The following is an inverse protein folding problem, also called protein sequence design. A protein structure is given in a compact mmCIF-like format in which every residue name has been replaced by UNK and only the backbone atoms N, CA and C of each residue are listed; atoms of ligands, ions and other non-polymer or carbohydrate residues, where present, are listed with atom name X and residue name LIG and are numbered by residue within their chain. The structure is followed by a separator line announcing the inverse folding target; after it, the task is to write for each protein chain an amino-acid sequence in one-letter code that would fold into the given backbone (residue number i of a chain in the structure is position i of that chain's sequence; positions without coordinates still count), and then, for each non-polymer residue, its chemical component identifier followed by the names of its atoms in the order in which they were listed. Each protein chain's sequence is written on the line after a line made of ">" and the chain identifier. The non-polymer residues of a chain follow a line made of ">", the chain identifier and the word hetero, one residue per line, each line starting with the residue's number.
data_IF_527007397139
#
_entry.id   IF_527007397139
#
_cell.length_a   1.000
_cell.length_b   1.000
_cell.length_c   1.000
_cell.angle_alpha   90.00
_cell.angle_beta   90.00
_cell.angle_gamma   90.00
#
_symmetry.space_group_name_H-M   'P 1'
#
loop_
_entity.id
_entity.type
_entity.pdbx_description
1 polymer ?
#
# COMPACT_ATOMS: atom_id res chain seq x y z
N UNK A 1 17.00 15.37 61.00
CA UNK A 1 16.66 15.89 60.00
C UNK A 1 17.09 14.58 58.72
N UNK A 2 15.65 14.12 58.15
CA UNK A 2 15.87 13.22 57.45
C UNK A 2 15.86 13.87 55.88
N UNK A 3 16.20 13.52 55.27
CA UNK A 3 16.13 13.70 53.49
C UNK A 3 15.05 13.13 53.17
N UNK A 4 13.95 13.82 52.88
CA UNK A 4 12.16 13.62 52.27
C UNK A 4 12.61 12.79 50.63
N UNK A 5 12.26 11.37 50.89
CA UNK A 5 12.65 10.62 49.20
C UNK A 5 11.93 11.23 48.10
N UNK A 6 12.57 12.11 47.56
CA UNK A 6 12.10 12.61 46.06
C UNK A 6 12.13 11.24 44.68
N UNK A 7 12.00 10.16 45.31
CA UNK A 7 11.95 8.98 43.97
C UNK A 7 10.20 8.76 43.45
N UNK A 8 9.50 9.22 44.07
CA UNK A 8 8.16 8.58 43.93
C UNK A 8 7.48 9.57 42.57
N UNK A 9 7.89 10.79 42.43
CA UNK A 9 7.49 11.61 41.34
C UNK A 9 7.53 11.34 39.48
N UNK A 10 8.37 10.25 39.42
CA UNK A 10 9.00 10.07 38.35
C UNK A 10 7.89 8.61 37.38
N UNK A 11 6.99 8.38 38.05
CA UNK A 11 6.54 7.26 38.09
C UNK A 11 4.99 7.09 37.29
N UNK A 12 4.19 8.63 37.53
CA UNK A 12 2.86 8.66 37.40
C UNK A 12 2.48 9.29 36.06
N UNK A 13 3.74 9.86 35.19
CA UNK A 13 3.21 10.50 34.05
C UNK A 13 2.67 9.73 32.58
N UNK A 14 2.50 8.66 32.84
CA UNK A 14 2.34 7.93 31.43
C UNK A 14 1.01 7.37 30.99
N UNK A 15 0.19 7.69 31.94
CA UNK A 15 -1.83 7.10 31.51
C UNK A 15 -2.56 8.16 31.97
N UNK A 16 -3.04 8.50 30.50
CA UNK A 16 -4.03 9.23 30.21
C UNK A 16 -4.69 7.91 29.45
N UNK A 17 -5.51 7.16 29.85
CA UNK A 17 -6.13 6.19 29.14
C UNK A 17 -7.13 6.63 28.24
N UNK A 18 -7.66 7.94 28.60
CA UNK A 18 -8.95 8.49 28.23
C UNK A 18 -8.36 9.10 26.56
N UNK A 19 -7.56 9.68 26.51
CA UNK A 19 -6.60 9.97 25.34
C UNK A 19 -6.04 8.95 24.51
N UNK A 20 -5.43 8.22 25.16
CA UNK A 20 -4.87 7.01 24.61
C UNK A 20 -6.06 6.42 23.65
N UNK A 21 -7.26 6.13 24.23
CA UNK A 21 -8.54 5.47 23.81
C UNK A 21 -9.18 6.57 22.65
N UNK A 22 -8.93 7.94 22.47
CA UNK A 22 -9.22 8.73 21.74
C UNK A 22 -8.29 8.80 20.60
N UNK A 23 -7.13 8.48 20.72
CA UNK A 23 -6.16 8.55 19.81
C UNK A 23 -6.37 7.46 18.86
N UNK A 24 -6.41 6.59 19.82
CA UNK A 24 -6.61 4.74 18.69
C UNK A 24 -7.98 4.36 18.08
N UNK A 25 -8.99 5.65 17.96
CA UNK A 25 -9.82 5.59 17.30
C UNK A 25 -9.41 6.35 15.69
N UNK A 26 -8.66 6.97 15.20
CA UNK A 26 -7.67 7.12 14.21
C UNK A 26 -6.88 6.20 13.70
N UNK A 27 -6.59 5.35 14.44
CA UNK A 27 -5.15 4.41 14.10
C UNK A 27 -5.50 3.78 12.34
N UNK A 28 -6.39 3.23 12.33
CA UNK A 28 -6.75 2.92 10.94
C UNK A 28 -6.64 4.03 9.62
N UNK A 29 -7.39 4.85 9.86
CA UNK A 29 -7.22 6.29 9.14
C UNK A 29 -5.63 6.48 9.00
N UNK A 30 -5.10 6.73 9.71
CA UNK A 30 -3.75 7.33 10.02
C UNK A 30 -2.84 5.98 9.45
N UNK A 31 -3.21 4.88 9.47
CA UNK A 31 -1.80 3.96 8.71
C UNK A 31 -2.46 3.81 7.15
N UNK A 32 -3.66 4.08 6.76
CA UNK A 32 -4.21 3.88 5.01
C UNK A 32 -3.22 5.29 4.80
N UNK A 33 -3.11 6.37 5.84
CA UNK A 33 -2.15 7.53 5.23
C UNK A 33 -0.87 7.41 5.26
N UNK A 34 -0.68 6.93 6.47
CA UNK A 34 0.98 6.24 6.05
C UNK A 34 1.43 5.35 5.30
N UNK A 35 0.56 4.57 4.93
CA UNK A 35 1.02 3.39 3.43
C UNK A 35 0.51 4.56 2.61
N UNK A 36 -0.50 5.49 1.74
CA UNK A 36 -0.38 6.08 0.79
C UNK A 36 1.00 6.98 0.97
N UNK A 37 1.34 7.18 1.66
CA UNK A 37 2.93 8.26 1.87
C UNK A 37 3.96 7.49 1.52
N UNK A 38 4.15 5.96 2.28
CA UNK A 38 5.17 5.08 2.29
C UNK A 38 5.84 4.23 0.95
N UNK A 39 3.89 3.83 0.93
CA UNK A 39 4.50 2.35 -0.12
C UNK A 39 4.88 0.83 0.45
N UNK A 40 4.79 1.61 2.02
CA UNK A 40 5.32 -0.06 2.77
C UNK A 40 4.17 -0.50 3.86
N UNK A 41 3.93 -1.62 4.01
CA UNK A 41 2.72 -1.63 5.25
C UNK A 41 4.05 -1.45 6.49
N UNK A 42 4.73 -2.02 6.61
CA UNK A 42 5.52 -2.14 7.88
C UNK A 42 6.19 -0.61 8.20
N UNK A 43 6.64 0.21 7.16
CA UNK A 43 6.89 1.51 7.30
C UNK A 43 6.02 2.60 7.84
N UNK A 44 4.36 2.09 6.97
CA UNK A 44 3.16 2.76 8.06
C UNK A 44 3.01 2.33 9.50
N UNK A 45 3.08 1.21 9.67
CA UNK A 45 2.65 0.81 10.88
C UNK A 45 3.79 1.78 11.81
N UNK A 46 5.10 2.15 11.66
CA UNK A 46 6.04 2.24 12.15
C UNK A 46 6.29 3.86 12.56
N UNK A 47 5.89 4.34 11.51
CA UNK A 47 4.86 5.89 10.98
C UNK A 47 3.79 6.15 12.12
N UNK A 48 3.15 5.65 12.23
CA UNK A 48 1.62 5.40 13.27
C UNK A 48 2.18 5.33 14.72
N UNK A 49 3.07 4.28 15.03
CA UNK A 49 3.21 4.08 16.33
C UNK A 49 4.25 5.42 16.89
N UNK A 50 5.07 6.14 16.04
CA UNK A 50 5.78 7.33 16.29
C UNK A 50 4.80 8.28 16.28
N UNK A 51 3.52 8.78 15.46
CA UNK A 51 2.83 9.62 15.42
C UNK A 51 2.06 9.54 16.37
N UNK A 52 1.82 8.25 17.31
CA UNK A 52 0.90 8.41 18.57
C UNK A 52 2.15 8.38 19.76
N UNK A 53 3.06 8.29 19.69
CA UNK A 53 4.07 8.98 20.67
C UNK A 53 4.21 10.23 20.44
N UNK A 54 4.53 11.28 19.59
CA UNK A 54 4.67 12.36 19.55
C UNK A 54 3.35 12.90 19.85
N UNK A 55 2.39 12.03 19.37
CA UNK A 55 0.61 12.73 20.04
C UNK A 55 0.83 12.94 21.14
N UNK A 56 0.85 11.56 22.31
CA UNK A 56 1.15 11.62 23.54
C UNK A 56 1.63 12.75 24.04
N UNK A 57 2.96 12.52 23.70
CA UNK A 57 4.30 13.52 24.27
C UNK A 57 3.93 15.02 24.03
N UNK A 58 2.85 15.65 22.79
CA UNK A 58 2.60 17.23 22.91
C UNK A 58 1.14 17.17 23.14
N UNK A 59 0.62 16.46 23.79
CA UNK A 59 -1.33 16.53 23.74
C UNK A 59 -1.53 18.01 24.36
N UNK A 60 -0.36 18.36 25.74
CA UNK A 60 -1.02 19.64 26.24
C UNK A 60 -0.53 21.10 25.43
N UNK A 61 0.15 21.05 24.52
CA UNK A 61 0.55 21.68 23.60
C UNK A 61 -0.45 21.99 22.86
N UNK A 62 -1.34 20.98 22.43
CA UNK A 62 -2.54 21.02 21.55
C UNK A 62 -3.51 22.69 21.95
N UNK A 63 -3.83 23.26 21.38
CA UNK A 63 -4.88 24.35 21.35
C UNK A 63 -6.28 24.01 21.90
N UNK A 64 -6.77 23.90 23.23
CA UNK A 64 -8.07 23.57 23.63
C UNK A 64 -8.97 24.08 22.50
N UNK A 65 -9.80 23.13 21.99
CA UNK A 65 -10.67 23.29 21.05
C UNK A 65 -10.13 22.92 19.40
N UNK A 66 -9.04 23.04 19.26
CA UNK A 66 -8.46 22.66 18.05
C UNK A 66 -9.15 21.26 17.59
N UNK A 67 -9.73 21.04 16.59
CA UNK A 67 -9.76 19.65 15.91
C UNK A 67 -8.99 18.65 15.86
N UNK A 68 -9.09 17.30 16.89
CA UNK A 68 -7.85 16.43 16.99
C UNK A 68 -7.60 15.24 15.57
N UNK A 69 -8.50 15.28 14.40
CA UNK A 69 -7.98 14.42 13.32
C UNK A 69 -7.04 15.13 12.48
N UNK A 70 -7.62 16.65 12.00
CA UNK A 70 -6.30 17.38 11.37
C UNK A 70 -4.94 17.62 12.26
N UNK A 71 -4.68 17.52 13.81
CA UNK A 71 -3.66 17.41 14.00
C UNK A 71 -2.99 15.99 14.10
N UNK A 72 -3.38 14.89 14.24
CA UNK A 72 -2.94 13.98 14.06
C UNK A 72 -2.83 13.36 12.66
N UNK A 73 -2.77 14.11 11.98
CA UNK A 73 -2.57 14.11 10.33
C UNK A 73 -1.46 14.35 10.17
N UNK A 74 -1.57 16.17 10.92
CA UNK A 74 -0.13 16.53 10.74
C UNK A 74 1.40 15.81 11.40
N UNK A 75 0.86 15.26 12.36
CA UNK A 75 2.51 14.56 13.50
C UNK A 75 2.22 13.38 12.47
N UNK A 76 1.17 12.74 11.73
CA UNK A 76 1.49 11.53 10.61
C UNK A 76 2.38 12.06 9.43
N UNK A 77 2.21 12.64 8.82
CA UNK A 77 2.74 13.56 7.70
C UNK A 77 3.79 13.78 7.99
N UNK A 78 4.35 14.11 8.72
CA UNK A 78 5.56 14.70 9.37
C UNK A 78 6.36 13.36 9.79
N UNK A 79 5.53 12.46 10.48
CA UNK A 79 6.12 11.26 10.59
C UNK A 79 6.94 10.52 9.23
N UNK A 80 5.89 10.33 8.30
CA UNK A 80 6.30 9.87 6.65
C UNK A 80 7.23 10.90 6.25
N UNK A 81 6.96 12.21 6.44
CA UNK A 81 8.51 13.08 5.68
C UNK A 81 9.90 12.34 6.70
N UNK A 82 10.05 12.06 7.69
CA UNK A 82 11.02 11.89 8.20
C UNK A 82 11.33 10.23 7.92
N UNK A 83 10.57 9.43 7.84
CA UNK A 83 11.23 8.21 7.42
C UNK A 83 11.31 8.29 5.79
N UNK A 84 11.33 9.46 5.09
CA UNK A 84 11.32 9.15 3.69
C UNK A 84 12.50 9.88 3.87
N UNK A 85 13.14 11.08 4.51
CA UNK A 85 14.41 11.62 4.24
C UNK A 85 15.25 10.99 4.98
N UNK A 86 15.29 9.61 6.06
CA UNK A 86 16.36 8.72 6.41
C UNK A 86 16.80 7.61 5.19
N UNK A 87 15.59 7.60 4.49
CA UNK A 87 15.67 6.64 3.41
C UNK A 87 16.29 7.02 2.08
N UNK A 88 17.18 6.63 1.83
CA UNK A 88 18.50 7.29 0.72
C UNK A 88 17.79 6.56 -0.64
N UNK A 89 17.28 5.61 -0.83
CA UNK A 89 16.58 5.00 -2.61
C UNK A 89 15.52 5.97 -2.21
N UNK A 90 14.72 6.57 -1.64
CA UNK A 90 13.75 7.14 -1.30
C UNK A 90 14.11 8.81 -1.91
N UNK A 91 14.80 9.52 -1.31
CA UNK A 91 15.13 10.53 -1.69
C UNK A 91 16.26 10.99 -3.09
N UNK A 92 16.50 9.66 -3.17
CA UNK A 92 17.21 9.79 -4.73
C UNK A 92 16.58 9.32 -5.73
N UNK A 93 15.38 8.59 -5.80
CA UNK A 93 14.64 8.39 -6.41
C UNK A 93 13.43 9.86 -6.98
N UNK A 94 13.12 10.28 -5.98
CA UNK A 94 12.39 11.81 -5.74
C UNK A 94 13.41 12.22 -6.58
N UNK A 95 14.49 12.64 -6.34
CA UNK A 95 15.59 13.88 -6.98
C UNK A 95 16.17 13.78 -8.67
N UNK A 96 16.10 12.05 -8.65
CA UNK A 96 16.08 11.56 -10.20
C UNK A 96 14.55 12.02 -10.85
N UNK A 97 13.23 12.23 -10.16
CA UNK A 97 12.42 12.07 -11.16
C UNK A 97 12.09 13.79 -11.42
N UNK A 98 12.61 14.84 -10.06
CA UNK A 98 12.43 16.10 -10.44
C UNK A 98 13.50 16.43 -11.35
N UNK A 99 15.00 15.61 -11.80
CA UNK A 99 15.74 16.48 -12.54
C UNK A 99 14.99 15.83 -13.67
N UNK A 100 13.82 15.25 -14.22
CA UNK A 100 13.69 14.49 -15.80
C UNK A 100 13.92 13.56 -16.21
N UNK A 101 14.96 12.42 -15.50
CA UNK A 101 15.44 11.78 -15.80
C UNK A 101 14.30 10.86 -16.59
N UNK A 102 14.50 9.43 -17.19
CA UNK A 102 13.97 8.59 -17.74
C UNK A 102 13.03 8.00 -16.53
N UNK A 103 11.51 8.48 -16.57
CA UNK A 103 10.92 8.22 -15.17
C UNK A 103 10.24 6.36 -15.34
N UNK A 104 10.24 5.97 -16.80
CA UNK A 104 10.26 4.55 -16.78
C UNK A 104 11.27 3.83 -16.17
N UNK A 105 12.11 4.18 -15.94
CA UNK A 105 13.33 3.37 -14.86
C UNK A 105 12.92 3.41 -13.51
N UNK A 106 12.46 4.50 -13.16
CA UNK A 106 12.44 4.94 -11.51
C UNK A 106 11.40 4.63 -11.18
N UNK A 107 10.09 3.86 -11.79
CA UNK A 107 9.15 2.65 -11.56
C UNK A 107 9.88 1.44 -10.98
N UNK A 108 10.82 0.87 -11.51
CA UNK A 108 11.58 -0.18 -11.52
C UNK A 108 12.39 -0.06 -10.29
N UNK A 109 12.55 1.28 -10.06
CA UNK A 109 13.29 1.21 -8.68
C UNK A 109 12.54 1.53 -7.11
N UNK A 110 11.53 1.13 -7.27
CA UNK A 110 10.36 1.34 -5.92
C UNK A 110 10.17 0.03 -5.74
N UNK A 111 11.30 -0.14 -4.79
CA UNK A 111 11.20 -1.70 -4.57
C UNK A 111 11.18 -2.10 -2.95
N UNK A 112 10.27 -1.21 -2.24
CA UNK A 112 10.19 -1.18 -0.72
C UNK A 112 8.29 -1.13 -0.96
N UNK A 113 7.99 -1.38 -1.93
CA UNK A 113 6.37 -1.62 -2.10
C UNK A 113 5.91 -2.68 -1.43
N UNK A 114 5.11 -2.55 -0.05
CA UNK A 114 4.39 -4.20 0.23
C UNK A 114 2.49 -4.00 -0.34
N UNK A 115 2.06 -5.06 0.02
CA UNK A 115 0.69 -5.01 -0.39
C UNK A 115 -0.20 -4.71 1.46
N UNK A 116 -1.43 -4.78 0.92
CA UNK A 116 -1.83 -3.85 2.26
C UNK A 116 -3.01 -4.87 2.23
N UNK A 117 -3.66 -5.53 3.28
CA UNK A 117 -4.72 -6.22 3.42
C UNK A 117 -6.43 -5.44 3.47
N UNK A 118 -6.59 -5.90 2.22
CA UNK A 118 -8.45 -5.75 2.00
C UNK A 118 -9.14 -5.60 3.56
N UNK A 119 -9.17 -6.56 4.04
CA UNK A 119 -9.63 -6.85 5.94
C UNK A 119 -9.39 -5.35 6.58
N UNK A 120 -8.24 -4.59 6.55
CA UNK A 120 -7.91 -3.50 7.16
C UNK A 120 -8.68 -2.19 6.10
N UNK A 121 -8.96 -2.76 5.21
CA UNK A 121 -9.34 -1.17 4.48
C UNK A 121 -10.91 -1.25 4.48
N UNK A 122 -11.52 -2.14 4.85
CA UNK A 122 -13.05 -2.14 5.25
C UNK A 122 -13.15 -1.23 5.83
N UNK A 123 -14.24 0.17 6.00
CA UNK A 123 -14.92 0.67 7.07
C UNK A 123 -15.50 0.42 7.83
N UNK A 124 -14.61 0.34 9.49
CA UNK A 124 -15.56 -0.09 10.84
C UNK A 124 -17.06 0.92 10.60
N UNK A 125 -17.82 0.10 10.64
CA UNK A 125 -19.26 0.79 10.37
C UNK A 125 -19.68 1.95 10.75
N UNK A 126 -20.17 2.80 10.14
CA UNK A 126 -20.19 4.30 9.81
C UNK A 126 -20.74 4.61 11.31
N UNK A 127 -20.19 5.41 11.96
CA UNK A 127 -20.99 6.17 13.72
C UNK A 127 -21.69 7.15 13.37
N UNK A 128 -22.81 6.78 13.63
CA UNK A 128 -23.98 7.73 12.88
C UNK A 128 -23.61 9.22 13.19
N UNK A 129 -23.27 9.04 13.60
CA UNK A 129 -22.26 11.18 13.83
C UNK A 129 -21.07 11.92 12.87
N UNK A 130 -20.44 11.11 12.17
CA UNK A 130 -19.72 11.53 11.19
C UNK A 130 -19.70 11.22 9.92
N UNK A 131 -20.15 12.32 9.08
CA UNK A 131 -20.25 12.61 7.64
C UNK A 131 -19.24 12.50 7.00
N UNK A 132 -18.00 12.72 7.48
CA UNK A 132 -16.68 12.47 6.84
C UNK A 132 -15.73 11.43 6.49
N UNK A 133 -16.59 10.43 7.05
CA UNK A 133 -15.78 9.32 7.07
C UNK A 133 -15.90 8.76 5.70
N UNK A 134 -14.16 9.02 4.84
CA UNK A 134 -13.55 9.19 3.25
C UNK A 134 -13.88 7.67 3.70
N UNK A 135 -15.10 7.26 2.06
CA UNK A 135 -14.32 5.94 1.42
C UNK A 135 -13.07 5.68 0.83
N UNK A 136 -12.41 4.66 1.44
CA UNK A 136 -11.03 4.55 1.10
C UNK A 136 -11.26 3.85 -0.79
N UNK A 137 -11.56 5.24 -1.95
CA UNK A 137 -11.36 4.78 -3.05
C UNK A 137 -10.36 3.55 -3.89
N UNK A 138 -11.15 2.65 -4.77
CA UNK A 138 -10.48 1.70 -5.00
C UNK A 138 -9.51 2.25 -5.73
N UNK A 139 -9.08 2.93 -6.89
CA UNK A 139 -7.98 3.83 -7.43
C UNK A 139 -7.14 4.43 -6.46
N UNK A 140 -7.36 4.76 -5.66
CA UNK A 140 -6.49 5.54 -4.48
C UNK A 140 -5.38 4.88 -3.70
N UNK A 141 -5.82 3.38 -3.77
CA UNK A 141 -4.71 2.14 -2.84
C UNK A 141 -4.64 1.20 -3.87
N UNK A 142 -4.90 1.52 -4.73
CA UNK A 142 -4.19 0.10 -6.38
C UNK A 142 -2.48 0.61 -6.44
N UNK A 143 -2.11 -0.83 -6.36
CA UNK A 143 -0.52 -0.57 -6.41
C UNK A 143 0.03 0.08 -7.46
N UNK A 144 -0.57 0.04 -8.73
CA UNK A 144 -0.03 1.03 -9.39
C UNK A 144 0.05 2.34 -9.53
N UNK A 145 -1.08 2.95 -8.89
CA UNK A 145 -1.32 4.38 -8.62
C UNK A 145 -0.20 4.89 -7.40
N UNK A 146 -0.10 3.47 -6.09
CA UNK A 146 0.80 3.67 -4.96
C UNK A 146 2.48 3.80 -5.31
N UNK A 147 2.95 2.94 -6.39
CA UNK A 147 4.26 3.10 -7.05
C UNK A 147 4.15 4.70 -8.03
N UNK A 148 3.27 5.03 -8.57
CA UNK A 148 3.68 6.55 -9.69
C UNK A 148 3.76 7.27 -8.32
N UNK A 149 3.11 7.64 -7.36
CA UNK A 149 2.69 8.48 -6.14
C UNK A 149 4.31 8.33 -5.41
N UNK A 150 4.82 7.22 -5.27
CA UNK A 150 6.11 7.51 -4.91
C UNK A 150 7.42 7.79 -5.71
N UNK A 151 7.05 8.62 -6.75
CA UNK A 151 8.41 9.48 -7.88
C UNK A 151 7.61 10.49 -7.19
N UNK A 152 6.49 11.28 -6.57
CA UNK A 152 6.41 12.25 -6.52
C UNK A 152 7.52 12.88 -5.22
N UNK A 153 7.96 13.91 -5.39
CA UNK A 153 8.18 14.87 -3.71
C UNK A 153 7.71 14.73 -2.89
N UNK A 154 8.11 14.33 -1.44
CA UNK A 154 7.51 14.29 -0.68
C UNK A 154 6.49 15.25 -0.07
N UNK A 155 6.60 16.73 -0.25
CA UNK A 155 5.54 17.32 -0.31
C UNK A 155 4.35 17.40 -1.58
N UNK A 156 4.90 17.23 -2.65
CA UNK A 156 3.74 16.84 -3.42
C UNK A 156 2.93 15.61 -3.31
N UNK A 157 3.83 14.35 -2.44
CA UNK A 157 2.71 13.52 -2.22
C UNK A 157 1.77 13.86 -1.53
N UNK A 158 2.37 14.80 -0.48
CA UNK A 158 1.35 14.35 1.00
C UNK A 158 0.38 15.57 0.39
N UNK A 159 0.99 16.76 -0.15
CA UNK A 159 -0.79 17.36 -0.85
C UNK A 159 -1.80 17.07 -2.29
N UNK A 160 -1.06 15.68 -3.10
CA UNK A 160 -2.12 15.16 -3.45
C UNK A 160 -2.88 14.07 -2.62
N UNK A 161 -2.11 13.32 -1.59
CA UNK A 161 -3.11 12.33 -0.44
C UNK A 161 -4.54 13.44 0.31
N UNK A 162 -3.72 14.69 1.03
CA UNK A 162 -4.54 15.27 1.57
C UNK A 162 -5.75 15.95 0.51
N UNK A 163 -5.62 16.56 -0.68
CA UNK A 163 -6.27 17.22 -1.22
C UNK A 163 -7.46 16.23 -2.45
N UNK A 164 -6.71 15.62 -3.45
CA UNK A 164 -7.47 14.69 -4.03
C UNK A 164 -8.32 13.62 -3.75
N UNK A 165 -7.06 12.93 -2.38
CA UNK A 165 -7.73 11.53 -1.91
C UNK A 165 -8.45 11.47 -0.87
N UNK A 166 -8.28 12.78 0.14
CA UNK A 166 -9.03 12.81 1.13
C UNK A 166 -9.68 13.97 1.88
N UNK A 167 -9.98 14.91 0.29
CA UNK A 167 -10.69 15.88 0.20
C UNK A 167 -10.63 17.19 0.96
N UNK A 168 -9.57 17.29 1.82
CA UNK A 168 -9.60 18.30 2.39
C UNK A 168 -9.39 19.66 1.92
N UNK A 169 -9.35 21.00 2.30
CA UNK A 169 -9.37 22.49 1.74
C UNK A 169 -8.10 22.61 1.50
N UNK A 170 -7.71 23.70 0.46
CA UNK A 170 -6.51 24.01 0.42
C UNK A 170 -6.00 24.62 1.24
N UNK A 171 -6.48 25.40 2.64
CA UNK A 171 -6.23 26.31 3.54
C UNK A 171 -5.75 24.78 4.66
N UNK A 172 -6.74 24.15 4.76
CA UNK A 172 -6.37 22.65 5.86
C UNK A 172 -5.15 21.94 5.50
N UNK A 173 -4.98 21.48 4.10
CA UNK A 173 -3.77 21.50 3.70
C UNK A 173 -2.46 22.41 3.47
N UNK A 174 -2.66 23.21 4.02
CA UNK A 174 -1.54 24.28 4.02
C UNK A 174 -1.41 24.34 5.39
N UNK A 175 -2.15 24.34 6.44
CA UNK A 175 -1.89 24.39 8.30
C UNK A 175 -1.30 23.27 8.65
N UNK A 176 -1.72 21.86 8.01
CA UNK A 176 -1.42 20.63 8.21
C UNK A 176 0.53 20.36 7.37
N UNK A 177 0.64 20.66 6.65
CA UNK A 177 2.18 20.99 6.09
C UNK A 177 2.99 21.99 6.10
N UNK A 178 2.43 22.78 7.00
CA UNK A 178 2.81 24.11 7.47
C UNK A 178 3.51 24.87 6.23
N UNK A 179 2.75 25.10 5.46
CA UNK A 179 3.43 25.84 4.17
C UNK A 179 1.79 26.79 3.87
N UNK A 180 2.38 27.31 2.54
CA UNK A 180 1.38 28.84 1.97
C UNK A 180 0.42 27.65 1.38
N UNK A 181 -0.79 28.35 0.91
CA UNK A 181 -1.85 27.89 0.25
C UNK A 181 -1.27 27.66 -1.32
N UNK A 182 -0.58 28.54 -2.18
CA UNK A 182 0.30 29.07 -2.98
C UNK A 182 1.17 27.75 -3.65
N UNK A 183 1.94 26.99 -2.04
CA UNK A 183 2.68 26.55 -2.05
C UNK A 183 1.91 24.83 -2.01
N UNK A 184 1.33 24.36 -1.46
CA UNK A 184 -0.20 23.38 -1.68
C UNK A 184 -0.58 23.67 -3.33
N UNK A 185 -1.15 24.39 -4.17
CA UNK A 185 -1.52 24.33 -5.28
C UNK A 185 -0.48 24.15 -6.34
N UNK A 186 0.82 24.41 -6.30
CA UNK A 186 2.01 24.64 -6.55
C UNK A 186 2.29 22.39 -6.90
N UNK A 187 2.77 22.50 -5.58
CA UNK A 187 2.56 20.71 -5.52
C UNK A 187 1.72 19.93 -6.10
N UNK A 188 0.51 20.12 -6.20
CA UNK A 188 -0.52 19.47 -6.78
C UNK A 188 -0.48 19.52 -7.84
N UNK A 189 -0.46 20.95 -8.82
CA UNK A 189 -0.43 20.76 -10.15
C UNK A 189 0.93 19.68 -10.57
N UNK A 190 2.03 20.23 -10.26
CA UNK A 190 3.13 19.38 -10.47
C UNK A 190 2.78 17.88 -10.47
N UNK A 191 2.17 17.43 -9.04
CA UNK A 191 1.73 16.02 -8.35
C UNK A 191 0.96 15.42 -9.95
N UNK A 192 -0.11 16.22 -10.11
CA UNK A 192 -1.17 15.56 -10.96
C UNK A 192 -0.19 15.72 -12.54
N UNK A 193 0.65 16.60 -12.90
CA UNK A 193 1.17 16.34 -14.16
C UNK A 193 2.11 14.86 -14.25
N UNK A 194 2.82 14.49 -13.19
CA UNK A 194 3.25 13.42 -12.80
C UNK A 194 2.56 11.94 -13.17
N UNK A 195 1.37 12.36 -12.39
CA UNK A 195 -0.02 11.26 -12.36
C UNK A 195 0.04 11.17 -13.80
N UNK A 196 -0.57 12.35 -14.81
CA UNK A 196 -1.08 11.98 -15.97
C UNK A 196 -0.45 11.51 -16.81
N UNK A 197 0.94 11.56 -16.55
CA UNK A 197 2.31 11.41 -17.56
C UNK A 197 2.82 9.80 -17.24
N UNK A 198 2.61 9.16 -16.21
CA UNK A 198 2.84 7.73 -16.08
C UNK A 198 1.46 6.98 -15.32
N UNK A 199 0.60 7.35 -15.17
CA UNK A 199 -1.03 6.56 -14.77
C UNK A 199 -1.83 6.78 -16.35
N UNK A 200 -1.63 6.08 -17.85
CA UNK A 200 -2.29 6.25 -18.46
C UNK A 200 -3.45 6.03 -18.44
N UNK A 201 -4.77 7.26 -19.14
CA UNK A 201 -5.99 7.03 -18.72
C UNK A 201 -6.63 6.10 -18.56
N UNK A 202 -6.90 5.48 -17.62
CA UNK A 202 -8.00 4.35 -17.44
C UNK A 202 -8.97 5.29 -17.28
N UNK A 203 -9.72 5.02 -17.90
CA UNK A 203 -11.48 5.42 -18.09
C UNK A 203 -12.27 4.52 -16.82
N UNK A 204 -12.56 5.48 -15.95
CA UNK A 204 -12.98 4.74 -14.67
C UNK A 204 -14.66 4.20 -15.44
N UNK A 205 -14.07 2.76 -15.73
CA UNK A 205 -15.23 2.18 -15.99
C UNK A 205 -15.50 1.17 -15.12
N UNK A 206 -14.36 1.25 -13.86
CA UNK A 206 -14.60 -0.30 -12.89
C UNK A 206 -16.38 0.36 -12.21
N UNK A 207 -17.02 -0.82 -12.00
CA UNK A 207 -18.12 -1.04 -11.51
C UNK A 207 -17.92 -0.65 -9.61
N UNK A 208 -18.43 0.37 -9.48
CA UNK A 208 -18.19 0.60 -7.76
C UNK A 208 -18.61 -0.68 -6.80
N UNK A 209 -18.60 -2.03 -6.86
CA UNK A 209 -18.49 -2.79 -6.67
C UNK A 209 -17.94 -3.95 -5.40
N UNK A 210 -18.06 -4.30 -4.40
CA UNK A 210 -17.28 -4.97 -3.88
C UNK A 210 -16.60 -6.27 -4.40
N UNK A 211 -17.80 -6.66 -5.23
CA UNK A 211 -17.30 -8.46 -5.88
C UNK A 211 -17.51 -8.21 -7.14
N UNK A 212 -16.32 -9.16 -7.68
CA UNK A 212 -15.77 -9.10 -8.46
C UNK A 212 -17.01 -9.46 -10.13
N UNK A 213 -16.59 -8.98 -11.06
CA UNK A 213 -17.57 -9.23 -12.39
C UNK A 213 -17.55 -10.73 -12.34
N UNK A 214 -18.78 -11.29 -13.56
CA UNK A 214 -18.59 -12.67 -13.30
C UNK A 214 -17.31 -13.43 -14.56
N UNK A 215 -17.15 -12.21 -15.73
CA UNK A 215 -16.01 -11.92 -16.34
C UNK A 215 -14.66 -12.10 -15.97
N UNK A 216 -14.74 -11.04 -14.74
CA UNK A 216 -13.06 -11.24 -13.56
C UNK A 216 -13.14 -12.46 -13.05
N UNK A 217 -13.98 -13.07 -12.19
CA UNK A 217 -13.95 -15.22 -11.85
C UNK A 217 -13.61 -15.66 -12.85
N UNK A 218 -13.96 -15.41 -13.70
CA UNK A 218 -13.79 -16.02 -14.53
C UNK A 218 -12.14 -16.24 -15.18
N UNK A 219 -11.89 -14.95 -15.74
CA UNK A 219 -10.01 -14.91 -15.87
C UNK A 219 -9.15 -15.05 -14.57
N UNK A 220 -10.17 -14.72 -13.65
CA UNK A 220 -9.00 -15.48 -12.19
C UNK A 220 -9.06 -16.69 -12.13
N UNK A 221 -10.36 -17.56 -12.07
CA UNK A 221 -10.52 -19.15 -12.50
C UNK A 221 -9.30 -20.06 -13.41
N UNK A 222 -9.55 -19.58 -14.39
CA UNK A 222 -8.21 -19.65 -15.87
C UNK A 222 -6.96 -19.63 -15.20
N UNK A 223 -6.54 -18.48 -14.19
CA UNK A 223 -5.44 -17.86 -13.94
C UNK A 223 -4.61 -18.98 -13.19
N UNK A 224 -6.01 -18.94 -12.07
CA UNK A 224 -5.69 -20.58 -10.92
C UNK A 224 -5.50 -21.60 -11.48
N UNK A 225 -6.25 -22.10 -12.94
CA UNK A 225 -5.84 -23.28 -13.05
C UNK A 225 -4.50 -23.49 -13.91
N UNK A 226 -3.93 -22.34 -14.78
CA UNK A 226 -3.08 -21.84 -15.33
C UNK A 226 -1.62 -22.03 -14.36
N UNK A 227 -2.17 -21.74 -13.62
CA UNK A 227 -0.72 -21.73 -12.00
C UNK A 227 -0.76 -23.36 -11.92
N UNK A 228 -1.57 -24.02 -11.38
CA UNK A 228 -1.52 -25.23 -10.68
C UNK A 228 -1.50 -26.30 -11.35
N UNK A 229 -1.97 -26.10 -12.94
CA UNK A 229 -1.80 -27.20 -14.27
C UNK A 229 -1.06 -26.22 -15.35
N UNK A 230 0.43 -26.00 -15.16
CA UNK A 230 1.26 -24.92 -16.08
C UNK A 230 0.94 -25.31 -17.24
N UNK A 231 -0.15 -24.33 -17.91
CA UNK A 231 -0.25 -24.31 -19.37
C UNK A 231 0.11 -22.81 -19.96
N UNK A 232 0.97 -22.96 -20.87
CA UNK A 232 1.66 -21.49 -21.34
C UNK A 232 0.04 -20.98 -22.28
N UNK A 233 -0.45 -21.48 -23.67
CA UNK A 233 -1.95 -21.26 -23.75
C UNK A 233 -3.06 -20.65 -23.06
N UNK A 234 -3.46 -21.80 -21.46
CA UNK A 234 -3.90 -20.67 -20.69
C UNK A 234 -3.35 -19.39 -20.14
N UNK A 235 -2.22 -19.46 -19.85
CA UNK A 235 -1.51 -18.15 -19.57
C UNK A 235 -1.29 -16.92 -20.60
N UNK A 236 -1.28 -17.17 -22.35
CA UNK A 236 -1.82 -16.75 -23.78
C UNK A 236 -3.26 -16.10 -22.98
N UNK A 237 -3.59 -16.96 -22.74
CA UNK A 237 -5.58 -16.37 -23.02
C UNK A 237 -6.30 -14.75 -22.09
N UNK A 238 -5.58 -15.03 -20.80
CA UNK A 238 -5.59 -14.95 -19.87
C UNK A 238 -4.18 -13.09 -19.68
N UNK A 239 -3.59 -13.71 -20.29
CA UNK A 239 -2.13 -12.14 -19.79
C UNK A 239 -1.57 -11.64 -21.03
N UNK A 240 -2.17 -9.94 -20.96
CA UNK A 240 -2.26 -9.01 -22.39
C UNK A 240 -0.89 -9.24 -22.90
N UNK A 241 -0.62 -8.56 -23.88
CA UNK A 241 0.83 -9.25 -24.82
C UNK A 241 1.76 -8.50 -24.44
N UNK A 242 1.43 -7.12 -24.10
CA UNK A 242 2.30 -5.66 -22.86
C UNK A 242 2.45 -5.81 -21.38
N UNK A 243 1.65 -6.98 -21.14
CA UNK A 243 1.80 -7.36 -19.15
C UNK A 243 3.01 -7.22 -18.57
N UNK A 244 3.07 -6.31 -17.42
CA UNK A 244 4.09 -6.44 -16.70
C UNK A 244 4.20 -7.26 -15.61
N UNK A 245 5.30 -7.81 -15.36
CA UNK A 245 5.22 -8.53 -13.84
C UNK A 245 6.76 -7.78 -12.88
N UNK A 246 6.53 -7.96 -11.80
CA UNK A 246 7.39 -7.18 -10.83
C UNK A 246 7.81 -7.96 -9.64
N UNK A 247 8.26 -8.25 -9.04
CA UNK A 247 8.93 -9.16 -7.71
C UNK A 247 9.26 -7.85 -6.66
N UNK A 248 8.64 -6.90 -5.49
CA UNK A 248 9.51 -6.39 -4.66
C UNK A 248 9.71 -7.17 -3.43
N UNK A 249 11.08 -7.22 -2.78
CA UNK A 249 12.17 -6.47 -3.30
C UNK A 249 13.49 -6.06 -4.05
N UNK A 250 12.85 -7.09 -5.26
CA UNK A 250 14.40 -7.18 -6.17
C UNK A 250 13.65 -6.14 -7.40
N UNK A 251 14.69 -5.36 -7.43
CA UNK A 251 14.49 -4.42 -8.44
C UNK A 251 14.47 -5.05 -10.39
N UNK A 252 13.76 -3.88 -11.21
CA UNK A 252 13.48 -4.65 -12.66
C UNK A 252 11.79 -5.06 -12.89
N UNK A 253 11.97 -5.04 -13.80
CA UNK A 253 10.71 -5.57 -14.23
C UNK A 253 10.61 -6.25 -15.45
N UNK A 254 9.82 -7.15 -15.94
CA UNK A 254 9.91 -7.84 -17.04
C UNK A 254 8.35 -7.43 -17.67
N UNK A 255 9.13 -7.11 -18.65
CA UNK A 255 7.90 -6.58 -19.86
C UNK A 255 7.53 -7.56 -20.75
N UNK A 256 6.14 -8.01 -21.28
CA UNK A 256 5.58 -8.68 -22.34
C UNK A 256 5.35 -9.91 -21.56
N UNK A 257 4.48 -10.61 -22.29
CA UNK A 257 3.59 -11.75 -22.00
C UNK A 257 4.74 -13.05 -21.94
N UNK A 258 5.11 -13.10 -23.39
CA UNK A 258 6.03 -13.99 -23.85
C UNK A 258 7.37 -14.09 -22.73
N UNK A 259 8.05 -12.72 -22.17
CA UNK A 259 9.39 -12.97 -21.49
C UNK A 259 8.49 -13.15 -19.82
N UNK A 260 7.40 -13.16 -19.85
CA UNK A 260 7.22 -13.03 -18.58
C UNK A 260 6.86 -14.97 -18.40
N UNK A 261 6.40 -15.66 -19.19
CA UNK A 261 6.39 -16.87 -19.27
C UNK A 261 7.13 -17.71 -19.66
N UNK A 262 8.50 -17.29 -20.13
CA UNK A 262 9.95 -17.78 -20.31
C UNK A 262 10.13 -17.61 -18.89
N UNK A 263 10.62 -16.26 -18.39
CA UNK A 263 10.79 -16.17 -16.68
C UNK A 263 10.62 -17.24 -16.20
N UNK A 264 8.96 -17.59 -16.02
CA UNK A 264 8.42 -18.92 -14.88
C UNK A 264 9.14 -20.14 -15.05
N UNK A 265 9.00 -20.75 -16.93
CA UNK A 265 9.57 -21.67 -17.07
C UNK A 265 11.18 -21.98 -17.07
N UNK A 266 12.00 -20.61 -17.56
CA UNK A 266 13.37 -21.15 -16.75
C UNK A 266 13.73 -21.04 -14.80
N UNK A 267 12.98 -20.52 -14.25
CA UNK A 267 12.58 -20.31 -12.77
C UNK A 267 11.80 -21.81 -12.42
N UNK A 268 11.57 -22.55 -13.20
CA UNK A 268 10.92 -24.10 -12.76
C UNK A 268 9.67 -24.14 -12.60
N UNK A 269 8.72 -22.91 -13.42
CA UNK A 269 7.33 -23.54 -12.77
C UNK A 269 6.84 -24.50 -13.48
N UNK A 270 7.15 -24.79 -14.54
CA UNK A 270 6.40 -25.87 -14.80
C UNK A 270 7.12 -27.07 -14.95
N UNK A 271 8.15 -27.29 -14.25
CA UNK A 271 8.83 -28.38 -14.35
C UNK A 271 9.57 -29.32 -12.70
N UNK A 272 9.55 -28.33 -12.06
CA UNK A 272 9.68 -28.49 -10.37
C UNK A 272 8.73 -27.67 -9.46
N UNK A 273 7.90 -27.20 -9.94
CA UNK A 273 7.04 -27.04 -8.78
C UNK A 273 5.59 -27.19 -9.18
N UNK A 274 5.29 -28.19 -7.85
CA UNK A 274 3.46 -28.24 -8.01
C UNK A 274 2.79 -27.11 -6.49
N UNK A 275 2.05 -26.15 -7.64
CA UNK A 275 1.45 -25.13 -6.44
C UNK A 275 -0.43 -25.55 -6.16
N UNK A 276 -0.87 -25.05 -5.24
CA UNK A 276 -1.93 -24.64 -5.02
C UNK A 276 -2.52 -23.45 -4.62
N UNK A 277 -3.11 -22.83 -4.87
CA UNK A 277 -3.46 -21.38 -5.42
C UNK A 277 -4.64 -21.01 -4.61
N UNK A 278 -4.86 -19.81 -3.43
CA UNK A 278 -6.09 -19.30 -2.91
C UNK A 278 -6.15 -17.91 -3.14
N UNK A 279 -7.29 -17.79 -3.85
CA UNK A 279 -7.70 -16.70 -4.23
C UNK A 279 -8.14 -15.71 -2.65
N UNK A 280 -7.83 -14.86 -3.03
CA UNK A 280 -7.78 -13.41 -1.96
C UNK A 280 -8.14 -11.82 -2.62
N UNK A 281 -7.42 -11.37 -1.44
CA UNK A 281 -7.61 -9.49 -1.98
C UNK A 281 -6.43 -8.81 -0.98
N UNK A 282 -5.85 -8.17 -2.15
CA UNK A 282 -4.90 -6.77 -1.82
C UNK A 282 -5.26 -5.51 -2.24
N UNK A 283 -4.94 -4.18 -1.48
CA UNK A 283 -5.34 -3.39 -2.54
C UNK A 283 -6.23 -2.75 -3.43
N UNK A 284 -7.57 -3.60 -2.73
CA UNK A 284 -8.74 -3.45 -3.80
C UNK A 284 -8.64 -4.70 -4.94
N UNK A 285 -7.52 -4.99 -4.84
CA UNK A 285 -7.01 -5.55 -6.35
C UNK A 285 -7.72 -7.32 -6.17
N UNK A 286 -7.40 -7.98 -7.05
CA UNK A 286 -7.63 -9.33 -6.35
C UNK A 286 -6.26 -9.66 -6.63
N UNK A 287 -5.77 -10.85 -5.75
CA UNK A 287 -4.44 -11.55 -5.17
C UNK A 287 -4.62 -12.56 -5.08
N UNK A 288 -3.70 -13.71 -5.58
CA UNK A 288 -3.45 -14.88 -5.51
C UNK A 288 -2.38 -15.57 -4.42
N UNK A 289 -2.92 -16.04 -3.41
CA UNK A 289 -1.70 -16.98 -2.49
C UNK A 289 -1.37 -18.33 -3.15
N UNK A 290 0.09 -18.30 -3.59
CA UNK A 290 0.55 -19.62 -4.56
C UNK A 290 1.27 -20.57 -2.90
N UNK A 291 0.95 -21.63 -2.88
CA UNK A 291 1.86 -22.61 -2.02
C UNK A 291 2.58 -23.49 -2.99
N UNK A 292 3.72 -23.51 -2.31
CA UNK A 292 4.49 -24.71 -3.57
C UNK A 292 4.07 -26.03 -2.49
N UNK A 293 4.22 -27.44 -3.06
CA UNK A 293 4.39 -28.54 -2.24
C UNK A 293 5.32 -28.69 -1.94
N UNK A 294 6.10 -29.43 -0.59
CA UNK A 294 7.18 -29.56 -0.47
C UNK A 294 7.89 -30.75 -0.55
N UNK A 295 9.02 -31.36 -0.42
CA UNK A 295 9.61 -32.49 -1.06
C UNK A 295 9.15 -33.77 0.20
N UNK A 296 8.28 -33.44 1.07
CA UNK A 296 7.31 -34.09 1.95
C UNK A 296 6.30 -34.83 1.03
N UNK A 297 5.83 -34.28 -0.01
CA UNK A 297 4.63 -34.49 -0.60
C UNK A 297 3.31 -34.03 0.12
N UNK A 298 3.37 -33.70 1.15
CA UNK A 298 2.57 -34.10 1.65
C UNK A 298 1.80 -32.18 2.56
N UNK A 299 2.64 -31.67 2.40
CA UNK A 299 2.53 -30.18 2.69
C UNK A 299 2.59 -29.18 1.80
N UNK A 300 1.79 -28.29 1.60
CA UNK A 300 2.35 -27.22 0.14
C UNK A 300 2.50 -26.01 1.32
N UNK A 301 3.87 -25.46 1.18
CA UNK A 301 4.54 -24.32 1.77
C UNK A 301 4.18 -22.64 1.15
N UNK A 302 3.70 -22.05 1.70
CA UNK A 302 3.90 -20.69 1.27
C UNK A 302 4.79 -20.12 0.55
N UNK A 303 4.79 -19.76 -0.77
CA UNK A 303 5.46 -19.16 -1.54
C UNK A 303 5.81 -17.90 -1.93
N UNK A 304 4.25 -17.56 -2.62
CA UNK A 304 4.22 -15.98 -2.68
C UNK A 304 2.88 -15.74 -2.84
N UNK A 305 3.05 -13.99 -2.71
CA UNK A 305 1.34 -13.67 -3.20
C UNK A 305 1.32 -12.66 -4.45
N UNK A 306 0.86 -13.09 -5.19
CA UNK A 306 0.82 -12.30 -6.58
C UNK A 306 -0.63 -11.38 -6.65
N UNK A 307 -0.36 -10.31 -6.71
CA UNK A 307 -1.26 -9.08 -6.48
C UNK A 307 -1.68 -8.93 -8.10
N UNK A 308 -2.58 -9.11 -8.75
CA UNK A 308 -3.19 -8.76 -9.69
C UNK A 308 -4.08 -7.55 -10.15
N UNK A 309 -3.23 -6.52 -11.58
CA UNK A 309 -4.30 -5.37 -11.92
C UNK A 309 -4.60 -6.63 -13.26
N UNK A 310 -5.86 -5.76 -13.46
CA UNK A 310 -6.45 -6.12 -14.56
C UNK A 310 -7.10 -5.23 -15.37
N UNK A 311 -7.29 -5.13 -16.96
CA UNK A 311 -7.18 -3.83 -17.39
C UNK A 311 -7.56 -4.43 -18.95
N UNK A 312 -8.64 -4.15 -18.92
CA UNK A 312 -9.83 -4.49 -20.70
C UNK A 312 -9.81 -5.95 -20.41
N UNK A 313 -10.30 -6.73 -19.73
CA UNK A 313 -10.69 -7.83 -19.28
C UNK A 313 -9.55 -9.15 -19.22
N UNK A 314 -8.32 -8.38 -19.20
CA UNK A 314 -7.37 -9.17 -19.41
C UNK A 314 -6.26 -8.66 -18.19
N UNK A 315 -5.28 -9.39 -17.94
CA UNK A 315 -4.22 -9.37 -16.64
C UNK A 315 -3.50 -8.66 -17.11
N UNK A 316 -2.73 -7.24 -16.58
CA UNK A 316 -2.03 -6.03 -17.26
C UNK A 316 -0.94 -5.99 -16.72
N UNK A 317 -1.13 -6.45 -15.02
CA UNK A 317 0.17 -6.69 -14.38
C UNK A 317 0.10 -7.40 -13.18
N UNK A 318 1.11 -8.30 -12.81
CA UNK A 318 1.52 -9.39 -11.46
C UNK A 318 3.02 -8.59 -10.85
N UNK A 319 2.33 -8.28 -9.60
CA UNK A 319 3.08 -7.66 -8.61
C UNK A 319 3.00 -8.69 -7.70
N UNK A 320 4.17 -10.07 -7.49
CA UNK A 320 4.80 -11.36 -6.60
C UNK A 320 5.41 -10.64 -5.26
N UNK A 321 4.58 -10.69 -4.46
CA UNK A 321 5.61 -10.18 -2.90
C UNK A 321 6.09 -11.72 -2.46
N UNK A 322 6.74 -11.75 -1.57
CA UNK A 322 7.33 -12.95 -0.34
C UNK A 322 6.09 -13.44 0.41
N UNK A 323 6.36 -14.64 0.64
CA UNK A 323 5.35 -15.57 1.85
C UNK A 323 5.71 -14.58 2.97
N UNK A 324 6.63 -13.97 3.35
CA UNK A 324 6.36 -13.21 4.80
C UNK A 324 5.52 -12.11 4.82
N UNK A 325 4.61 -12.07 3.38
CA UNK A 325 3.53 -10.98 4.09
C UNK A 325 2.19 -11.33 4.25
N UNK A 326 2.09 -13.22 4.42
CA UNK A 326 0.99 -14.18 4.30
C UNK A 326 0.33 -13.76 5.62
N UNK A 327 1.35 -13.77 7.14
CA UNK A 327 0.61 -13.74 8.17
C UNK A 327 -0.46 -12.37 8.34
N UNK A 328 0.17 -11.26 7.78
CA UNK A 328 -0.78 -10.43 8.03
C UNK A 328 -2.47 -9.84 7.43
N UNK A 329 -2.26 -10.69 5.92
CA UNK A 329 -3.29 -11.20 5.60
C UNK A 329 -4.12 -12.63 5.70
N UNK A 330 -3.78 -12.87 7.40
CA UNK A 330 -4.88 -13.81 7.52
C UNK A 330 -4.54 -15.51 7.00
N UNK A 331 -3.37 -15.18 6.49
CA UNK A 331 -3.10 -16.60 5.26
C UNK A 331 -2.26 -17.76 6.26
N UNK A 332 -2.62 -18.99 6.50
CA UNK A 332 -1.77 -19.91 6.82
C UNK A 332 -0.26 -20.09 5.68
N UNK A 333 0.58 -20.21 6.78
CA UNK A 333 1.70 -20.51 6.69
C UNK A 333 1.97 -21.76 5.84
N UNK A 334 1.37 -22.82 5.70
CA UNK A 334 0.89 -24.11 4.93
C UNK A 334 -0.31 -24.51 4.83
N UNK A 335 -0.70 -25.47 3.57
CA UNK A 335 -1.71 -26.13 3.65
C UNK A 335 -1.32 -27.83 3.48
N UNK A 336 -2.19 -28.47 4.04
CA UNK A 336 -2.33 -29.71 3.88
C UNK A 336 -2.46 -30.27 2.73
N UNK A 337 -1.91 -31.13 2.02
CA UNK A 337 -2.03 -31.96 0.48
C UNK A 337 -3.32 -32.96 1.31
N UNK A 338 -4.72 -32.36 1.21
CA UNK A 338 -5.96 -33.06 1.25
C UNK A 338 -5.89 -33.81 -0.20
N UNK A 339 -6.35 -34.98 0.25
CA UNK A 339 -6.79 -35.89 -1.21
C UNK A 339 -8.06 -35.83 -2.03
#
# INVERSE_FOLDING_TARGET
>A
MNPVDDSAAAGREHDDPAFTTLIEQHRRELHVHCYRMLGSFDDAEDAVQDAFFRAWRYRETRREGAPLRPWLYQIATNACLDVIARDKRRTSLTAAAEAGDDVARSVDEVTWLQPYPDSLLEPTAPRESEPDAMVVTKETIELAFLTVIQLLTPQQRAALILRDVLGWSAKETADVLDVSVAAVNGALQRGRATLRRHLPSRKPEWPVGVDATAAERELLRKLVQASEEPNAALFESVIREDAVFRMPPEPGVTVGRDAMIRLWIEGGFTTSMRLRCVLTRANRQPALACYNLGKDGETYEAMALDVIGIDQGMIAEIITFPPTVFERFGLPASLRNEP
#
